data_IF_003962808721
#
_entry.id   IF_003962808721
#
_cell.length_a   1.000
_cell.length_b   1.000
_cell.length_c   1.000
_cell.angle_alpha   90.00
_cell.angle_beta   90.00
_cell.angle_gamma   90.00
#
_symmetry.space_group_name_H-M   'P 1'
#
loop_
_entity.id
_entity.type
_entity.pdbx_description
1 polymer ?
#
# COMPACT_ATOMS: atom_id res chain seq x y z
N UNK A 1 6.33 -14.08 -4.40
CA UNK A 1 4.77 -14.01 -4.75
C UNK A 1 3.76 -12.64 -4.05
N UNK A 2 3.33 -12.42 -4.39
CA UNK A 2 2.63 -10.77 -4.03
C UNK A 2 1.42 -11.30 -3.25
N UNK A 3 0.78 -10.90 -2.02
CA UNK A 3 -0.52 -11.11 -1.35
C UNK A 3 -1.18 -9.68 -1.20
N UNK A 4 -2.20 -9.40 -1.62
CA UNK A 4 -3.15 -8.17 -1.87
C UNK A 4 -4.28 -8.56 -0.97
N UNK A 5 -4.22 -8.06 0.13
CA UNK A 5 -5.32 -7.86 1.13
C UNK A 5 -6.03 -7.12 1.13
N UNK A 6 -7.78 -6.97 -0.05
CA UNK A 6 -8.62 -6.35 0.00
C UNK A 6 -9.55 -5.67 1.50
N UNK A 7 -10.05 -4.85 1.62
CA UNK A 7 -10.39 -4.09 2.04
C UNK A 7 -11.81 -4.70 3.04
N UNK A 8 -12.31 -5.29 2.31
CA UNK A 8 -13.95 -5.66 2.06
C UNK A 8 -14.30 -6.90 2.42
N UNK A 9 -12.88 -7.64 2.09
CA UNK A 9 -13.33 -9.35 2.38
C UNK A 9 -12.39 -10.31 2.99
N UNK A 10 -11.19 -9.10 3.65
CA UNK A 10 -10.39 -10.07 4.65
C UNK A 10 -9.24 -11.25 4.12
N UNK A 11 -9.45 -11.76 2.92
CA UNK A 11 -9.01 -12.84 2.52
C UNK A 11 -8.45 -12.21 1.61
N UNK A 12 -6.72 -12.98 1.62
CA UNK A 12 -5.91 -12.27 0.40
C UNK A 12 -5.73 -12.76 -0.24
N UNK A 13 -5.55 -12.11 -1.39
CA UNK A 13 -5.63 -12.76 -3.02
C UNK A 13 -4.23 -12.74 -3.35
N UNK A 14 -3.26 -14.18 -3.72
CA UNK A 14 -2.41 -14.60 -4.38
C UNK A 14 -2.13 -14.23 -5.19
N UNK A 15 -0.84 -13.73 -5.68
CA UNK A 15 -0.90 -13.00 -7.24
C UNK A 15 0.46 -13.54 -7.58
N UNK A 16 0.73 -15.23 -8.71
CA UNK A 16 1.48 -15.95 -8.58
C UNK A 16 2.53 -15.04 -9.63
N UNK A 17 1.87 -14.81 -10.89
CA UNK A 17 2.66 -14.38 -12.03
C UNK A 17 2.90 -12.74 -12.24
N UNK A 18 3.69 -12.22 -12.49
CA UNK A 18 3.88 -10.63 -12.70
C UNK A 18 3.00 -10.03 -13.16
N UNK A 19 2.86 -10.25 -14.39
CA UNK A 19 2.04 -10.21 -15.80
C UNK A 19 0.37 -10.15 -15.13
N UNK A 20 0.30 -10.79 -13.81
CA UNK A 20 -1.36 -10.58 -13.33
C UNK A 20 -1.43 -9.61 -12.46
N UNK A 21 -0.35 -9.11 -11.89
CA UNK A 21 -0.48 -8.22 -10.85
C UNK A 21 -0.81 -6.62 -11.21
N UNK A 22 -0.99 -6.00 -12.49
CA UNK A 22 -1.79 -5.02 -12.80
C UNK A 22 -3.05 -5.05 -12.90
N UNK A 23 -3.56 -6.05 -13.85
CA UNK A 23 -5.14 -6.45 -13.98
C UNK A 23 -5.79 -6.71 -12.69
N UNK A 24 -4.85 -7.75 -11.80
CA UNK A 24 -5.49 -7.64 -10.74
C UNK A 24 -5.74 -6.51 -9.43
N UNK A 25 -4.37 -6.17 -9.36
CA UNK A 25 -4.74 -4.28 -9.10
C UNK A 25 -5.83 -3.72 -9.26
N UNK A 26 -5.59 -3.10 -10.90
CA UNK A 26 -6.97 -2.31 -11.35
C UNK A 26 -8.35 -2.88 -11.29
N UNK A 27 -8.71 -4.35 -11.28
CA UNK A 27 -9.80 -5.01 -10.60
C UNK A 27 -10.15 -4.62 -9.04
N UNK A 28 -9.33 -4.66 -8.41
CA UNK A 28 -9.70 -4.82 -6.92
C UNK A 28 -9.89 -3.10 -6.36
N UNK A 29 -8.98 -2.24 -7.09
CA UNK A 29 -9.39 -0.66 -6.50
C UNK A 29 -10.66 -0.18 -7.44
N UNK A 30 -10.82 -0.78 -8.69
CA UNK A 30 -12.55 -0.89 -9.28
C UNK A 30 -13.64 -0.87 -8.17
N UNK A 31 -13.09 -2.07 -7.66
CA UNK A 31 -13.69 -3.04 -6.61
C UNK A 31 -13.86 -2.11 -5.04
N UNK A 32 -13.10 -1.19 -4.98
CA UNK A 32 -13.06 -1.18 -3.50
C UNK A 32 -14.11 0.35 -3.39
N UNK A 33 -14.84 0.02 -2.19
CA UNK A 33 -15.31 1.64 -1.96
C UNK A 33 -14.78 2.70 -1.80
N UNK A 34 -14.97 3.94 -2.06
CA UNK A 34 -14.37 5.00 -2.06
C UNK A 34 -13.96 5.47 -0.06
N UNK A 35 -12.90 5.58 -0.13
CA UNK A 35 -12.15 5.48 1.09
C UNK A 35 -11.67 3.98 1.67
N UNK A 36 -11.24 3.09 0.71
CA UNK A 36 -10.91 1.81 1.23
C UNK A 36 -9.19 1.74 1.76
N UNK A 37 -8.56 0.77 1.80
CA UNK A 37 -7.06 0.36 2.19
C UNK A 37 -6.73 -0.85 1.35
N UNK A 38 -6.06 -0.84 1.35
CA UNK A 38 -5.32 -2.15 0.25
C UNK A 38 -3.99 -2.32 1.17
N UNK A 39 -3.75 -3.56 1.11
CA UNK A 39 -2.40 -3.97 2.19
C UNK A 39 -1.58 -5.10 1.24
N UNK A 40 -0.37 -4.59 0.57
CA UNK A 40 0.57 -5.39 -0.36
C UNK A 40 1.46 -5.81 0.27
N UNK A 41 1.47 -6.90 0.16
CA UNK A 41 3.02 -8.13 1.20
C UNK A 41 3.72 -8.56 -0.20
N UNK A 42 4.60 -8.78 0.11
CA UNK A 42 5.61 -9.39 -0.32
C UNK A 42 5.86 -10.49 -0.02
N UNK A 43 5.89 -11.97 -0.29
CA UNK A 43 6.26 -12.73 0.27
C UNK A 43 7.68 -14.35 -0.68
N UNK A 44 8.67 -14.39 -0.48
CA UNK A 44 9.27 -15.51 -1.28
C UNK A 44 9.06 -16.89 -1.05
N UNK A 45 8.51 -16.98 0.31
CA UNK A 45 8.32 -18.51 0.80
C UNK A 45 8.38 -18.66 1.83
N UNK A 46 9.60 -18.21 2.92
CA UNK A 46 9.64 -18.25 3.93
C UNK A 46 9.39 -16.77 4.94
N UNK A 47 10.02 -15.62 3.98
CA UNK A 47 9.89 -14.25 4.87
C UNK A 47 9.24 -13.42 4.00
N UNK A 48 8.58 -12.43 4.99
CA UNK A 48 7.59 -10.92 5.01
C UNK A 48 8.82 -10.28 3.85
N UNK A 49 9.31 -10.01 3.00
CA UNK A 49 10.30 -9.00 2.15
C UNK A 49 10.04 -7.32 2.13
N UNK A 50 8.71 -7.29 3.20
CA UNK A 50 8.34 -5.65 2.41
C UNK A 50 6.79 -5.61 2.44
N UNK A 51 6.33 -4.65 2.85
CA UNK A 51 4.79 -4.31 2.74
C UNK A 51 4.64 -2.61 2.20
N UNK A 52 3.65 -2.57 1.20
CA UNK A 52 3.07 -1.66 0.69
C UNK A 52 1.77 -1.23 1.37
N UNK A 53 1.22 0.01 1.71
CA UNK A 53 -0.16 0.50 1.98
C UNK A 53 -0.90 1.16 1.05
N UNK A 54 -2.04 1.34 -0.09
CA UNK A 54 -2.67 1.48 -1.20
C UNK A 54 -3.83 2.06 -0.21
N UNK A 55 -3.97 3.44 -0.62
CA UNK A 55 -5.41 3.97 -0.06
C UNK A 55 -6.46 4.48 -1.40
N UNK A 56 -7.48 3.68 -1.23
CA UNK A 56 -8.18 4.37 -2.59
C UNK A 56 -9.25 5.34 -2.34
N UNK A 57 -8.55 6.54 -2.95
CA UNK A 57 -10.19 7.32 -2.88
C UNK A 57 -10.78 7.71 -4.08
N UNK A 58 -12.19 7.83 -3.43
CA UNK A 58 -12.96 7.50 -4.16
C UNK A 58 -13.27 7.78 -5.49
N UNK A 59 -14.57 8.53 -6.23
CA UNK A 59 -14.33 8.66 -7.79
C UNK A 59 -13.21 9.47 -8.73
N UNK A 60 -12.44 10.09 -7.46
CA UNK A 60 -11.01 10.70 -7.59
C UNK A 60 -9.95 10.11 -8.35
N UNK A 61 -9.35 10.33 -9.55
CA UNK A 61 -8.25 9.00 -9.51
C UNK A 61 -6.79 9.59 -9.10
N UNK A 62 -7.20 9.72 -7.80
CA UNK A 62 -5.91 9.67 -6.90
C UNK A 62 -6.03 8.91 -5.66
N UNK A 63 -4.95 7.91 -4.88
CA UNK A 63 -4.45 7.73 -4.11
C UNK A 63 -3.54 7.73 -3.04
N UNK A 64 -3.41 6.98 -2.32
CA UNK A 64 -2.48 7.13 -1.34
C UNK A 64 -1.75 6.22 -1.13
N UNK A 65 0.00 6.39 -0.98
CA UNK A 65 0.71 5.28 -0.85
C UNK A 65 1.59 5.24 0.25
N UNK A 66 1.51 4.11 0.60
CA UNK A 66 3.11 3.88 2.15
C UNK A 66 4.24 2.63 1.89
N UNK A 67 4.94 2.82 1.91
CA UNK A 67 5.82 1.92 1.38
C UNK A 67 6.62 1.56 3.35
N UNK A 68 6.69 0.61 3.97
CA UNK A 68 6.79 0.09 5.31
C UNK A 68 8.01 -1.20 5.21
N UNK A 69 9.30 -1.13 5.73
CA UNK A 69 10.61 -1.77 5.55
C UNK A 69 10.33 -3.13 6.63
N UNK A 70 10.77 -3.87 6.64
CA UNK A 70 10.77 -4.90 8.06
C UNK A 70 11.42 -4.49 9.27
N UNK A 71 12.16 -3.86 9.29
CA UNK A 71 12.65 -3.24 10.25
C UNK A 71 12.46 -2.10 10.73
N UNK A 72 10.46 -1.47 10.50
CA UNK A 72 9.82 -0.45 10.55
C UNK A 72 9.70 0.42 10.11
N UNK A 73 10.46 0.90 9.40
CA UNK A 73 10.49 2.34 8.87
C UNK A 73 9.89 2.67 7.61
N UNK A 74 9.21 3.85 7.71
CA UNK A 74 7.97 3.64 6.73
C UNK A 74 8.28 5.15 5.92
N UNK A 75 7.60 4.99 4.72
CA UNK A 75 7.94 6.16 3.63
C UNK A 75 6.82 6.25 2.60
N UNK A 76 7.19 7.74 2.60
CA UNK A 76 5.73 8.14 1.49
C UNK A 76 6.77 8.97 0.66
N UNK A 77 5.68 8.91 -0.80
CA UNK A 77 6.11 9.81 -1.82
C UNK A 77 6.30 11.14 -1.77
N UNK A 78 7.47 11.88 -2.38
CA UNK A 78 7.39 13.11 -1.77
C UNK A 78 6.92 14.50 -2.72
N UNK A 79 5.55 14.17 -3.53
CA UNK A 79 4.55 15.13 -4.05
C UNK A 79 4.00 14.59 -4.56
N UNK A 80 2.69 15.14 -5.16
CA UNK A 80 1.57 16.05 -4.49
C UNK A 80 0.32 16.04 -5.58
N UNK A 81 -0.82 15.43 -4.85
CA UNK A 81 -1.97 15.45 -5.27
C UNK A 81 -2.79 16.64 -4.43
N UNK A 82 -3.85 17.59 -5.09
CA UNK A 82 -4.44 18.29 -4.44
C UNK A 82 -4.89 18.13 -2.76
N UNK A 83 -4.80 18.66 -2.60
CA UNK A 83 -5.24 18.85 -0.03
C UNK A 83 -6.60 18.40 -0.45
N UNK A 84 -6.71 16.94 0.00
CA UNK A 84 -7.94 16.07 0.28
C UNK A 84 -7.05 14.98 1.08
N UNK A 85 -7.93 15.16 2.13
CA UNK A 85 -8.20 14.08 3.39
C UNK A 85 -8.10 12.58 2.77
N UNK A 86 -7.34 11.83 2.29
CA UNK A 86 -7.74 10.51 2.15
C UNK A 86 -7.61 9.06 3.05
N UNK A 87 -7.72 9.14 4.42
CA UNK A 87 -8.52 8.41 5.25
C UNK A 87 -7.95 8.65 6.86
N UNK A 88 -8.34 8.23 8.07
CA UNK A 88 -8.51 7.85 9.15
C UNK A 88 -9.52 6.93 9.74
N UNK A 89 -9.14 5.90 9.98
CA UNK A 89 -10.02 4.77 10.04
C UNK A 89 -9.45 4.30 11.59
N UNK A 90 -8.59 5.26 12.31
CA UNK A 90 -8.43 4.80 13.66
C UNK A 90 -7.05 3.34 13.99
N UNK A 91 -6.97 2.73 12.36
CA UNK A 91 -5.73 1.99 12.58
C UNK A 91 -4.62 2.46 11.46
N UNK A 92 -5.22 3.47 10.58
CA UNK A 92 -3.90 3.96 9.45
C UNK A 92 -4.46 5.22 9.47
N UNK A 93 -3.40 6.35 9.42
CA UNK A 93 -3.85 7.29 8.43
C UNK A 93 -2.84 7.66 7.58
N UNK A 94 -3.24 7.45 6.14
CA UNK A 94 -3.15 8.02 4.84
C UNK A 94 -2.62 9.16 4.93
N UNK A 95 -1.90 10.39 5.67
CA UNK A 95 -1.95 11.66 5.67
C UNK A 95 -1.65 12.19 4.09
N UNK A 96 -2.04 13.22 3.92
CA UNK A 96 -2.21 14.21 2.60
C UNK A 96 -0.65 13.98 1.70
N UNK A 97 0.12 13.57 2.52
CA UNK A 97 1.39 13.82 1.90
C UNK A 97 2.14 12.47 1.21
N UNK A 98 1.12 11.86 1.47
CA UNK A 98 1.30 9.95 0.26
C UNK A 98 0.16 10.27 -1.14
N UNK A 99 0.11 11.34 -1.20
CA UNK A 99 -1.08 11.62 -2.40
C UNK A 99 -0.70 11.59 -3.84
N UNK A 100 -1.31 10.46 -4.65
CA UNK A 100 -0.85 10.06 -6.09
C UNK A 100 -1.54 9.66 -7.12
N UNK A 101 -1.54 9.99 -8.12
CA UNK A 101 -2.58 9.96 -9.03
C UNK A 101 -2.87 8.37 -8.67
N UNK A 102 -3.90 7.49 -9.07
CA UNK A 102 -4.00 6.48 -8.94
C UNK A 102 -3.50 5.44 -10.26
N UNK A 103 -2.96 5.87 -10.95
CA UNK A 103 -1.79 5.29 -11.99
C UNK A 103 -0.78 5.10 -11.37
N UNK A 104 0.00 6.15 -10.50
CA UNK A 104 1.46 6.63 -10.24
C UNK A 104 0.81 5.37 -8.90
N UNK A 105 0.35 5.06 -7.88
CA UNK A 105 0.01 3.93 -7.19
C UNK A 105 -0.05 2.30 -8.05
N UNK A 106 -0.74 2.43 -9.47
CA UNK A 106 -0.75 1.23 -9.98
C UNK A 106 0.76 0.87 -10.44
N UNK A 107 1.52 1.56 -10.90
CA UNK A 107 2.72 1.94 -11.29
C UNK A 107 3.83 1.22 -10.08
N UNK A 108 3.39 2.26 -9.27
CA UNK A 108 4.69 1.60 -8.34
C UNK A 108 4.19 0.34 -7.64
N UNK A 109 2.94 0.15 -7.27
CA UNK A 109 2.31 -1.63 -6.96
C UNK A 109 2.99 -2.34 -7.72
N UNK A 110 3.25 -2.30 -9.04
CA UNK A 110 4.00 -2.87 -10.46
C UNK A 110 5.51 -3.21 -9.59
N UNK A 111 6.01 -1.84 -9.67
CA UNK A 111 7.40 -1.85 -9.34
C UNK A 111 7.42 -2.53 -8.00
N UNK A 112 7.25 -2.31 -7.18
CA UNK A 112 6.66 -3.21 -6.05
C UNK A 112 7.33 -4.78 -6.37
N UNK A 113 6.04 -5.43 -6.85
CA UNK A 113 6.02 -6.55 -7.04
C UNK A 113 7.33 -7.38 -8.12
N UNK A 114 7.96 -6.32 -8.89
CA UNK A 114 9.02 -6.38 -9.82
C UNK A 114 10.48 -6.70 -8.83
N UNK A 115 10.50 -5.62 -8.19
CA UNK A 115 11.56 -5.17 -6.97
C UNK A 115 11.37 -6.76 -5.86
N UNK A 116 10.36 -7.58 -5.49
CA UNK A 116 10.59 -8.45 -4.74
C UNK A 116 10.43 -7.77 -3.07
N UNK A 117 9.41 -6.86 -3.37
CA UNK A 117 9.40 -6.30 -2.08
C UNK A 117 10.27 -5.02 -1.64
N UNK A 118 10.67 -4.48 -2.42
CA UNK A 118 11.72 -3.15 -2.08
C UNK A 118 10.99 -2.11 -2.95
N UNK A 119 11.41 -1.06 -1.62
CA UNK A 119 11.13 0.03 -2.45
C UNK A 119 10.69 0.72 -3.72
N UNK A 120 9.23 1.00 -4.23
CA UNK A 120 9.73 1.55 -5.85
C UNK A 120 11.22 2.41 -5.99
N UNK A 121 12.11 2.33 -6.91
CA UNK A 121 12.77 3.22 -7.29
C UNK A 121 12.60 4.60 -8.14
N UNK A 122 11.03 4.11 -8.45
CA UNK A 122 10.26 4.91 -9.63
C UNK A 122 9.15 6.36 -8.88
N UNK A 123 9.71 6.03 -7.66
CA UNK A 123 9.31 7.35 -6.80
C UNK A 123 10.62 7.97 -6.37
N UNK A 124 10.44 9.38 -5.76
CA UNK A 124 11.10 9.82 -4.87
C UNK A 124 10.28 9.60 -3.28
N UNK A 125 11.58 9.30 -2.69
CA UNK A 125 10.96 8.94 -1.53
C UNK A 125 11.31 9.90 0.10
N UNK A 126 10.33 10.00 0.71
CA UNK A 126 10.50 11.08 2.04
C UNK A 126 10.14 10.03 3.09
N UNK A 127 11.17 9.79 3.84
CA UNK A 127 10.57 8.99 5.46
C UNK A 127 9.29 9.79 5.76
N UNK A 128 8.34 8.74 6.51
CA UNK A 128 7.56 8.79 7.16
C UNK A 128 8.11 9.12 8.40
N UNK A 129 8.35 9.99 9.09
CA UNK A 129 8.87 10.06 10.74
C UNK A 129 7.43 10.25 11.60
N UNK A 130 6.65 10.07 11.22
CA UNK A 130 5.20 10.12 12.16
C UNK A 130 5.02 8.34 12.28
N UNK A 131 5.97 8.05 13.46
CA UNK A 131 5.98 6.49 14.11
C UNK A 131 4.86 6.72 14.37
N UNK A 132 3.88 5.57 13.94
CA UNK A 132 2.90 4.61 14.47
C UNK A 132 3.43 3.55 15.56
N UNK A 133 2.89 4.16 16.82
CA UNK A 133 3.34 3.20 17.83
C UNK A 133 2.65 1.67 17.35
N UNK A 134 3.23 0.76 16.37
CA UNK A 134 2.60 -0.32 15.67
C UNK A 134 2.84 -1.79 16.30
N UNK A 135 3.75 -1.59 17.82
CA UNK A 135 4.53 -2.62 18.27
C UNK A 135 3.12 -2.87 19.25
N UNK A 136 2.29 -1.97 19.79
CA UNK A 136 1.53 -2.18 20.70
C UNK A 136 -0.17 -2.67 19.87
N UNK A 137 -0.25 -2.29 19.02
CA UNK A 137 -1.57 -3.06 18.00
C UNK A 137 -1.08 -4.25 17.54
N UNK A 138 0.08 -4.32 16.57
CA UNK A 138 0.64 -5.73 15.99
C UNK A 138 0.37 -6.79 17.24
N UNK A 139 0.92 -6.24 18.25
CA UNK A 139 0.92 -7.38 19.54
C UNK A 139 -0.65 -7.99 20.13
N UNK A 140 -1.25 -6.88 19.78
CA UNK A 140 -2.90 -7.25 20.00
C UNK A 140 -3.81 -8.33 18.92
N UNK A 141 -2.97 -8.27 17.68
CA UNK A 141 -3.51 -9.13 16.39
C UNK A 141 -2.86 -10.05 16.19
N UNK A 142 -1.58 -10.15 16.41
CA UNK A 142 -0.89 -11.32 16.18
C UNK A 142 -1.40 -12.86 17.02
N UNK A 143 -1.59 -13.60 16.22
CA UNK A 143 -2.38 -15.27 16.61
C UNK A 143 -0.92 -15.56 18.22
#
# INVERSE_FOLDING_TARGET
>A
MLLIHPPVNGRGIRVHRQEDVEDTLRTIIALCPPSAQLTLWWYDGEDLNGRMLIGVNGPGNTGGLKYCAEDGDTWIPVNRGPDEVLFSDGHAQLDYEGSVPMETVIAAAFAFAEGVGARPATLEWQEDWRVWDSDEEYARHAP
#
